data_IF_814860830258
#
_entry.id   IF_814860830258
#
_cell.length_a   1.000
_cell.length_b   1.000
_cell.length_c   1.000
_cell.angle_alpha   90.00
_cell.angle_beta   90.00
_cell.angle_gamma   90.00
#
_symmetry.space_group_name_H-M   'P 1'
#
loop_
_entity.id
_entity.type
_entity.pdbx_description
1 polymer ?
#
# COMPACT_ATOMS: atom_id res chain seq x y z
N UNK A 1 -3.72 24.62 11.99
CA UNK A 1 -3.39 23.11 11.74
C UNK A 1 -2.31 23.13 10.68
N UNK A 2 -1.28 22.73 10.24
CA UNK A 2 -0.01 22.94 9.48
C UNK A 2 0.16 21.28 9.43
N UNK A 3 0.50 21.25 7.87
CA UNK A 3 0.50 20.02 7.34
C UNK A 3 1.74 20.37 6.20
N UNK A 4 2.87 19.86 6.63
CA UNK A 4 4.11 20.06 5.21
C UNK A 4 4.33 18.85 4.55
N UNK A 5 3.61 19.17 3.35
CA UNK A 5 4.37 17.97 2.43
C UNK A 5 5.68 17.70 1.95
N UNK A 6 6.05 16.99 2.48
CA UNK A 6 7.80 16.27 2.67
C UNK A 6 8.08 16.46 1.29
N UNK A 7 7.38 15.20 0.81
CA UNK A 7 7.73 14.51 -0.81
C UNK A 7 6.55 13.81 -1.35
N UNK A 8 6.51 14.06 -2.96
CA UNK A 8 5.37 13.21 -3.56
C UNK A 8 5.64 11.90 -3.66
N UNK A 9 4.82 11.38 -3.49
CA UNK A 9 4.46 9.62 -3.83
C UNK A 9 3.91 9.62 -5.15
N UNK A 10 3.81 7.95 -5.07
CA UNK A 10 2.16 7.79 -6.14
C UNK A 10 1.83 8.73 -7.36
N UNK A 11 3.21 9.07 -8.29
CA UNK A 11 2.14 9.34 -9.61
C UNK A 11 2.10 10.89 -9.76
N UNK A 12 1.82 11.75 -8.24
CA UNK A 12 1.96 12.97 -8.03
C UNK A 12 3.61 13.58 -8.34
N UNK A 13 3.10 15.26 -8.77
CA UNK A 13 4.61 15.92 -9.08
C UNK A 13 4.07 17.35 -9.47
N UNK A 14 3.22 18.27 -8.35
CA UNK A 14 2.99 19.07 -8.77
C UNK A 14 3.83 20.36 -7.95
N UNK A 15 3.95 20.94 -8.96
CA UNK A 15 5.12 21.81 -8.74
C UNK A 15 4.43 23.06 -7.20
N UNK A 16 5.64 23.49 -6.28
CA UNK A 16 5.09 24.39 -5.44
C UNK A 16 4.29 23.80 -4.12
N UNK A 17 4.10 22.63 -4.10
CA UNK A 17 3.50 21.86 -2.85
C UNK A 17 4.57 21.38 -2.21
N UNK A 18 5.81 20.85 -2.75
CA UNK A 18 6.60 20.20 -1.76
C UNK A 18 7.50 21.36 -0.72
N UNK A 19 7.40 21.06 0.54
CA UNK A 19 8.06 22.18 1.83
C UNK A 19 6.77 23.25 1.54
N UNK A 20 5.54 23.04 1.40
CA UNK A 20 4.26 23.93 1.55
C UNK A 20 3.44 23.86 2.77
N UNK A 21 2.90 23.95 3.15
CA UNK A 21 1.81 23.52 3.87
C UNK A 21 0.39 23.45 3.17
N UNK A 22 -0.26 22.67 3.05
CA UNK A 22 -0.94 21.92 2.07
C UNK A 22 -2.46 22.38 2.68
N UNK A 23 -2.61 22.36 3.31
CA UNK A 23 -3.68 22.94 4.33
C UNK A 23 -3.74 25.02 3.73
N UNK A 24 -3.20 25.43 3.49
CA UNK A 24 -2.46 26.85 3.49
C UNK A 24 -2.85 26.47 1.91
N UNK A 25 -2.25 25.75 1.00
CA UNK A 25 -2.33 26.29 -0.46
C UNK A 25 -4.27 25.86 -0.66
N UNK A 26 -4.59 24.75 0.11
CA UNK A 26 -6.46 24.61 -0.40
C UNK A 26 -7.19 25.95 0.10
N UNK A 27 -6.77 26.14 1.14
CA UNK A 27 -7.55 27.74 1.39
C UNK A 27 -7.21 28.89 1.28
N UNK A 28 -6.46 28.82 0.13
CA UNK A 28 -5.55 30.24 -0.97
C UNK A 28 -6.62 29.53 -1.90
N UNK A 29 -6.91 28.36 -2.51
CA UNK A 29 -7.94 27.88 -3.62
C UNK A 29 -9.24 28.17 -3.37
N UNK A 30 -9.59 27.65 -2.40
CA UNK A 30 -11.01 28.05 -1.59
C UNK A 30 -11.23 29.53 -2.08
N UNK A 31 -10.25 30.48 -1.28
CA UNK A 31 -10.63 31.82 -1.31
C UNK A 31 -10.43 32.69 -3.21
N UNK A 32 -9.53 32.06 -3.51
CA UNK A 32 -9.65 32.61 -5.28
C UNK A 32 -10.93 32.18 -5.97
N UNK A 33 -11.58 30.82 -5.60
CA UNK A 33 -12.73 30.73 -5.99
C UNK A 33 -14.13 31.57 -5.53
N UNK A 34 -13.84 32.06 -4.35
CA UNK A 34 -14.93 33.16 -3.74
C UNK A 34 -16.18 32.51 -3.76
N UNK A 35 -16.63 31.20 -3.88
CA UNK A 35 -18.05 31.17 -4.40
C UNK A 35 -19.04 30.14 -3.19
N UNK A 36 -17.71 29.55 -2.08
CA UNK A 36 -17.73 29.01 -1.19
C UNK A 36 -16.97 29.35 0.01
N UNK A 37 -17.10 29.36 1.26
CA UNK A 37 -16.34 28.93 2.73
C UNK A 37 -16.64 27.57 3.08
N UNK A 38 -15.44 27.15 3.60
CA UNK A 38 -15.03 26.27 3.89
C UNK A 38 -14.42 26.22 5.26
N UNK A 39 -14.33 25.41 6.33
CA UNK A 39 -13.25 25.50 8.09
C UNK A 39 -12.67 24.19 7.65
N UNK A 40 -11.17 24.12 7.67
CA UNK A 40 -10.38 23.07 7.44
C UNK A 40 -9.77 22.54 8.78
N UNK A 41 -10.57 21.60 9.46
CA UNK A 41 -10.25 21.03 10.90
C UNK A 41 -9.44 20.06 10.88
N UNK A 42 -9.45 19.24 10.20
CA UNK A 42 -8.08 17.91 10.00
C UNK A 42 -7.36 17.82 8.76
N UNK A 43 -6.59 17.16 8.98
CA UNK A 43 -5.87 16.77 7.73
C UNK A 43 -5.17 15.51 8.21
N UNK A 44 -5.44 14.20 7.70
CA UNK A 44 -5.20 12.74 8.05
C UNK A 44 -4.76 12.10 6.73
N UNK A 45 -3.96 10.91 6.85
CA UNK A 45 -3.18 10.68 5.89
C UNK A 45 -4.68 9.11 6.37
N UNK A 46 -4.55 8.28 4.74
CA UNK A 46 -5.62 7.86 4.07
C UNK A 46 -5.33 6.17 5.60
N UNK A 47 -4.28 5.90 5.85
CA UNK A 47 -3.86 4.85 6.83
C UNK A 47 -4.34 5.17 8.15
N UNK A 48 -4.43 6.34 8.41
CA UNK A 48 -5.16 6.74 9.63
C UNK A 48 -6.53 6.95 9.91
N UNK A 49 -7.08 7.39 8.96
CA UNK A 49 -8.33 7.70 8.61
C UNK A 49 -8.67 5.63 8.09
N UNK A 50 -8.42 4.85 6.95
CA UNK A 50 -9.29 3.77 7.37
C UNK A 50 -8.62 2.75 8.79
N UNK A 51 -7.92 2.73 9.85
CA UNK A 51 -7.83 2.77 11.20
C UNK A 51 -8.84 3.25 12.25
N UNK A 52 -8.97 4.79 11.98
CA UNK A 52 -10.25 4.91 12.68
C UNK A 52 -11.70 4.75 11.92
N UNK A 53 -12.02 4.56 11.32
CA UNK A 53 -12.89 4.10 10.38
C UNK A 53 -13.50 2.79 10.95
N UNK A 54 -12.32 1.54 10.78
CA UNK A 54 -12.21 0.53 11.25
C UNK A 54 -12.49 0.56 13.23
N UNK A 55 -12.01 1.32 14.01
CA UNK A 55 -12.24 1.29 15.31
C UNK A 55 -13.66 1.87 15.39
N UNK A 56 -14.17 2.06 14.74
CA UNK A 56 -15.47 2.76 14.68
C UNK A 56 -16.44 1.32 15.31
N UNK A 57 -15.97 0.08 14.37
CA UNK A 57 -16.53 -0.94 14.23
C UNK A 57 -16.24 -2.02 15.55
N UNK A 58 -14.85 -1.79 15.65
CA UNK A 58 -13.85 -3.09 16.72
C UNK A 58 -12.88 -1.92 17.17
N UNK A 59 -13.55 -1.72 18.70
CA UNK A 59 -12.28 -0.82 19.65
C UNK A 59 -11.08 -1.46 19.80
N UNK A 60 -10.62 -2.45 19.30
CA UNK A 60 -9.49 -3.44 18.75
C UNK A 60 -8.67 -3.00 17.62
N UNK A 61 -9.10 -2.08 17.00
CA UNK A 61 -8.05 -1.81 15.86
C UNK A 61 -7.43 -0.41 16.45
N UNK A 62 -6.23 -0.90 16.01
CA UNK A 62 -4.86 0.01 16.73
C UNK A 62 -4.11 0.17 15.76
N UNK A 63 -3.74 -0.23 14.21
CA UNK A 63 -3.53 -0.86 13.26
C UNK A 63 -4.11 -0.08 12.02
N UNK A 64 -3.97 0.72 11.01
CA UNK A 64 -4.36 1.08 9.79
C UNK A 64 -3.76 0.98 8.75
N UNK A 65 -4.16 0.01 7.59
CA UNK A 65 -3.22 -0.46 6.82
C UNK A 65 -3.64 0.06 5.21
N UNK A 66 -3.08 0.36 4.19
CA UNK A 66 -3.39 0.81 2.76
C UNK A 66 -2.99 -0.38 2.06
N UNK A 67 -3.47 -1.04 1.04
CA UNK A 67 -2.70 -2.26 0.11
C UNK A 67 -3.30 -2.02 -0.71
N UNK A 68 -2.82 -1.03 -2.01
CA UNK A 68 -3.59 -0.49 -3.09
C UNK A 68 -2.54 -0.21 -3.94
N UNK A 69 -2.74 1.23 -4.82
CA UNK A 69 -1.35 1.54 -5.84
C UNK A 69 -0.58 1.65 -5.22
N UNK A 70 0.01 2.00 -3.48
CA UNK A 70 0.65 1.96 -2.74
C UNK A 70 0.50 1.23 -1.86
N UNK A 71 1.47 1.51 -0.31
CA UNK A 71 1.44 0.64 0.29
C UNK A 71 2.10 1.34 1.81
N UNK A 72 0.79 1.36 2.56
CA UNK A 72 1.51 2.49 3.86
C UNK A 72 0.92 1.46 4.97
N UNK A 73 1.31 1.79 6.05
CA UNK A 73 0.53 1.38 7.39
C UNK A 73 1.07 3.03 8.40
N UNK A 74 -0.53 2.89 9.18
CA UNK A 74 -0.07 3.46 11.03
C UNK A 74 -0.45 2.63 12.01
N UNK A 75 0.03 2.93 13.38
CA UNK A 75 -0.30 2.27 14.33
C UNK A 75 -0.68 3.05 15.54
N UNK A 76 -1.47 3.28 16.86
CA UNK A 76 -1.72 3.11 17.69
C UNK A 76 0.17 3.11 18.74
N UNK A 77 0.89 4.19 18.80
CA UNK A 77 2.40 4.17 19.87
C UNK A 77 1.91 4.84 21.25
N UNK A 78 2.81 4.58 22.25
CA UNK A 78 2.46 5.06 23.41
C UNK A 78 3.30 6.10 23.34
N UNK A 79 3.29 7.37 24.00
CA UNK A 79 3.15 9.05 23.84
C UNK A 79 5.02 8.63 24.54
N UNK A 80 5.18 8.06 25.33
CA UNK A 80 6.78 7.42 26.11
C UNK A 80 7.68 7.86 25.07
N UNK A 81 7.24 6.66 23.64
CA UNK A 81 7.62 6.56 22.92
C UNK A 81 8.06 7.51 21.40
N UNK A 82 7.49 8.74 21.53
CA UNK A 82 7.45 9.04 20.86
C UNK A 82 7.89 10.35 20.44
N UNK A 83 9.41 10.75 20.67
CA UNK A 83 10.06 11.53 21.37
C UNK A 83 10.45 13.32 20.58
N UNK A 84 9.36 12.72 19.38
CA UNK A 84 9.27 14.34 18.52
C UNK A 84 7.83 15.19 19.64
N UNK A 85 7.65 14.75 19.99
CA UNK A 85 6.10 15.19 20.57
C UNK A 85 6.32 15.09 22.41
N UNK A 86 6.15 16.59 22.53
CA UNK A 86 6.16 16.83 24.29
C UNK A 86 5.04 16.24 24.93
N UNK A 87 5.57 15.53 26.26
CA UNK A 87 4.42 14.78 26.72
C UNK A 87 4.82 13.29 26.31
N UNK A 88 4.38 12.51 27.51
CA UNK A 88 4.19 10.90 27.89
C UNK A 88 3.04 9.92 27.93
N UNK A 89 2.14 11.16 28.61
CA UNK A 89 0.21 10.50 28.68
C UNK A 89 0.04 10.16 27.41
N UNK A 90 -0.43 9.09 27.64
CA UNK A 90 -1.66 8.61 26.61
C UNK A 90 -0.74 8.11 25.43
N UNK A 91 -1.51 7.99 24.18
CA UNK A 91 -1.21 6.91 23.11
C UNK A 91 -1.24 8.13 21.97
N UNK A 92 -0.64 8.05 20.69
CA UNK A 92 -0.29 8.71 19.56
C UNK A 92 -0.41 7.86 18.14
N UNK A 93 -1.32 7.72 17.30
CA UNK A 93 -1.29 6.91 15.95
C UNK A 93 0.03 7.83 15.55
N UNK A 94 1.08 6.94 15.07
CA UNK A 94 2.02 7.06 13.82
C UNK A 94 1.99 6.20 12.59
N UNK A 95 2.08 7.54 11.53
CA UNK A 95 2.23 7.12 10.60
C UNK A 95 3.86 6.54 10.18
N UNK A 96 3.68 5.37 9.54
CA UNK A 96 4.85 4.91 9.56
C UNK A 96 5.32 5.44 7.93
N UNK A 97 4.42 5.17 7.32
CA UNK A 97 5.73 6.02 5.57
C UNK A 97 6.52 4.96 5.31
N UNK A 98 6.05 3.79 5.85
CA UNK A 98 7.12 2.30 5.41
C UNK A 98 7.22 1.89 4.05
N UNK A 99 6.51 2.20 2.95
CA UNK A 99 6.93 2.50 1.52
C UNK A 99 8.71 2.92 0.79
N UNK A 100 9.36 4.08 1.85
CA UNK A 100 10.47 4.33 2.11
C UNK A 100 11.67 3.21 2.68
N UNK A 101 11.01 2.33 3.38
CA UNK A 101 12.12 1.33 3.82
C UNK A 101 12.59 0.52 2.41
N UNK A 102 14.46 -0.05 3.09
CA UNK A 102 15.57 0.10 2.20
C UNK A 102 15.52 1.11 1.28
N UNK A 103 15.44 2.57 0.93
CA UNK A 103 15.79 3.18 0.53
C UNK A 103 16.93 4.31 0.98
N UNK A 104 17.60 3.61 2.17
CA UNK A 104 18.80 3.75 2.69
C UNK A 104 19.58 2.03 2.32
N UNK A 105 19.43 1.40 2.09
CA UNK A 105 20.32 -0.04 1.51
C UNK A 105 19.85 -1.25 2.30
N UNK A 106 18.82 -0.96 3.02
CA UNK A 106 17.99 -2.12 4.16
C UNK A 106 17.53 -3.46 3.41
N UNK A 107 17.25 -3.43 1.88
CA UNK A 107 17.05 -4.23 1.13
C UNK A 107 17.16 -4.87 -0.11
N UNK A 108 18.83 -4.09 -0.36
CA UNK A 108 19.41 -4.27 -1.56
C UNK A 108 20.21 -5.49 -1.70
N UNK A 109 20.20 -7.04 -0.59
CA UNK A 109 20.37 -8.20 -1.00
C UNK A 109 19.15 -9.05 -1.54
N UNK A 110 18.03 -8.32 -1.17
CA UNK A 110 16.79 -8.89 -1.96
C UNK A 110 15.76 -8.34 -3.11
N UNK A 111 16.80 -6.87 -3.47
CA UNK A 111 15.67 -6.48 -4.60
C UNK A 111 16.71 -7.46 -5.80
N UNK A 112 15.87 -7.80 -6.63
CA UNK A 112 15.89 -8.44 -8.07
C UNK A 112 16.73 -7.47 -9.05
N UNK A 113 17.38 -7.74 -10.06
CA UNK A 113 17.11 -7.24 -11.44
C UNK A 113 15.94 -6.68 -11.67
N UNK A 114 14.99 -6.84 -11.95
CA UNK A 114 13.22 -6.41 -12.13
C UNK A 114 12.95 -5.20 -11.57
N UNK A 115 13.22 -5.32 -10.11
CA UNK A 115 12.83 -4.63 -8.90
C UNK A 115 13.95 -2.90 -9.07
N UNK A 116 15.14 -3.03 -9.59
CA UNK A 116 15.76 -2.36 -9.90
C UNK A 116 15.57 -1.51 -11.00
N UNK A 117 15.04 -2.38 -12.52
CA UNK A 117 14.70 -1.75 -13.43
C UNK A 117 13.30 -0.60 -13.19
N UNK A 118 12.44 -1.46 -12.35
CA UNK A 118 11.00 -0.70 -12.04
C UNK A 118 11.21 0.40 -11.45
N UNK A 119 12.58 0.67 -9.91
CA UNK A 119 12.87 2.04 -9.44
C UNK A 119 13.25 2.71 -10.15
N UNK A 120 14.84 2.64 -11.00
CA UNK A 120 15.56 3.52 -11.60
C UNK A 120 14.39 3.82 -12.76
N UNK A 121 13.74 3.53 -13.12
CA UNK A 121 12.37 4.14 -14.49
C UNK A 121 11.54 4.85 -13.91
N UNK A 122 11.44 4.47 -12.52
CA UNK A 122 9.89 5.20 -11.81
C UNK A 122 10.19 6.52 -11.78
N UNK A 123 9.14 7.56 -11.36
CA UNK A 123 9.40 8.91 -11.22
C UNK A 123 9.93 9.79 -10.19
N UNK A 124 10.55 8.96 -9.46
CA UNK A 124 11.29 8.89 -8.08
C UNK A 124 11.70 7.34 -7.40
N UNK A 125 13.81 7.54 -8.53
CA UNK A 125 14.00 6.60 -8.42
C UNK A 125 14.85 6.66 -7.17
N UNK A 126 15.17 5.56 -6.79
CA UNK A 126 15.80 5.23 -5.21
C UNK A 126 15.08 5.91 -3.98
N UNK A 127 14.02 5.72 -4.04
CA UNK A 127 12.79 6.00 -3.41
C UNK A 127 11.69 5.09 -3.20
N UNK A 128 11.19 4.92 -2.52
CA UNK A 128 9.96 4.24 -2.23
C UNK A 128 9.98 2.65 -2.22
N UNK A 129 11.24 1.89 -1.86
CA UNK A 129 11.51 0.82 -2.91
C UNK A 129 10.78 -0.13 -2.11
N UNK A 130 10.30 -0.12 -0.70
CA UNK A 130 9.68 -1.23 -0.70
C UNK A 130 8.20 -1.26 -1.07
N UNK A 131 7.92 -0.22 -1.25
CA UNK A 131 6.46 0.12 -1.82
C UNK A 131 6.40 -0.28 -3.15
N UNK A 132 7.73 -0.33 -3.76
CA UNK A 132 7.48 -0.75 -5.66
C UNK A 132 7.62 -2.35 -5.23
N UNK A 133 7.96 -2.77 -4.24
CA UNK A 133 8.07 -4.43 -4.19
C UNK A 133 6.37 -5.24 -3.80
N UNK A 134 5.43 -4.32 -3.07
CA UNK A 134 4.01 -4.56 -2.92
C UNK A 134 3.32 -3.35 -3.77
N UNK A 135 3.42 -2.40 -4.11
CA UNK A 135 1.98 -1.61 -4.70
C UNK A 135 1.71 -2.07 -6.33
N UNK A 136 0.57 -2.22 -6.07
CA UNK A 136 -0.41 -2.72 -7.64
C UNK A 136 -0.22 -1.68 -8.36
N UNK A 137 0.70 -0.42 -8.34
CA UNK A 137 1.22 0.75 -9.34
C UNK A 137 2.34 0.04 -9.61
N UNK A 138 3.24 -1.23 -9.50
CA UNK A 138 3.98 -1.31 -9.82
C UNK A 138 4.14 -3.24 -9.81
N UNK A 139 3.00 -3.83 -9.80
CA UNK A 139 2.80 -5.51 -9.31
C UNK A 139 3.08 -5.72 -10.86
N UNK A 140 2.26 -5.24 -11.67
CA UNK A 140 2.26 -5.46 -13.42
C UNK A 140 3.33 -4.97 -14.05
N UNK A 141 3.92 -3.95 -13.51
CA UNK A 141 5.29 -4.17 -14.23
C UNK A 141 6.45 -4.78 -13.85
N UNK A 142 6.50 -5.41 -12.48
CA UNK A 142 6.80 -6.55 -12.43
C UNK A 142 7.00 -7.88 -12.96
N UNK A 143 5.95 -8.26 -13.55
CA UNK A 143 5.46 -9.69 -14.04
C UNK A 143 5.51 -9.17 -15.43
N UNK A 144 5.66 -7.83 -16.03
CA UNK A 144 5.82 -7.80 -17.76
C UNK A 144 7.52 -7.65 -17.66
N UNK A 145 8.44 -7.34 -16.85
CA UNK A 145 10.28 -7.95 -16.41
C UNK A 145 9.76 -8.95 -16.39
N UNK A 146 9.47 -9.73 -16.00
CA UNK A 146 10.14 -11.62 -15.57
C UNK A 146 9.36 -12.09 -16.86
N UNK A 147 8.47 -11.86 -17.68
CA UNK A 147 8.40 -12.56 -18.78
C UNK A 147 8.72 -11.60 -19.85
N UNK A 148 8.77 -10.55 -20.45
CA UNK A 148 10.36 -10.15 -21.30
C UNK A 148 11.71 -10.98 -20.99
N UNK A 149 11.92 -11.31 -19.89
CA UNK A 149 13.25 -11.68 -19.70
C UNK A 149 13.37 -13.48 -20.00
N UNK A 150 12.11 -14.04 -19.55
CA UNK A 150 11.93 -15.34 -20.51
C UNK A 150 11.62 -15.51 -21.83
N UNK A 151 11.26 -14.59 -22.08
CA UNK A 151 11.32 -14.19 -23.65
C UNK A 151 12.21 -14.24 -24.25
N UNK A 152 13.49 -13.01 -23.57
CA UNK A 152 14.27 -13.24 -24.09
C UNK A 152 15.51 -14.49 -24.10
N UNK A 153 15.06 -15.49 -23.00
CA UNK A 153 15.69 -16.34 -22.88
C UNK A 153 15.31 -17.20 -23.65
N UNK A 154 14.31 -17.21 -24.59
CA UNK A 154 13.32 -18.30 -25.44
C UNK A 154 12.71 -19.36 -24.67
N UNK A 155 12.18 -19.05 -23.51
CA UNK A 155 11.32 -20.21 -22.50
C UNK A 155 10.02 -19.39 -22.37
N UNK A 156 9.55 -18.16 -23.74
CA UNK A 156 8.34 -17.89 -23.91
C UNK A 156 7.80 -17.94 -24.97
N UNK A 157 6.66 -17.80 -25.22
CA UNK A 157 6.10 -17.25 -26.53
C UNK A 157 7.31 -17.24 -27.93
N UNK A 158 8.30 -18.65 -27.42
CA UNK A 158 8.87 -18.65 -28.98
C UNK A 158 10.31 -17.72 -28.99
N UNK A 159 10.50 -17.02 -27.66
CA UNK A 159 11.36 -15.73 -27.80
C UNK A 159 11.09 -14.70 -28.89
N UNK A 160 9.54 -14.45 -28.99
CA UNK A 160 8.71 -13.52 -29.95
C UNK A 160 8.21 -12.59 -28.75
N UNK A 161 8.47 -11.33 -28.40
CA UNK A 161 7.86 -10.39 -27.79
C UNK A 161 6.90 -9.22 -28.51
N UNK A 162 5.53 -9.46 -28.39
CA UNK A 162 4.62 -8.67 -29.03
C UNK A 162 5.09 -6.76 -28.78
N UNK A 163 4.91 -5.83 -29.56
CA UNK A 163 5.30 -4.39 -29.42
C UNK A 163 4.53 -4.12 -28.25
N UNK A 164 3.66 -4.83 -27.37
CA UNK A 164 2.60 -4.25 -26.52
C UNK A 164 3.33 -4.79 -25.34
N UNK A 165 4.18 -6.05 -25.68
CA UNK A 165 4.30 -6.40 -24.43
C UNK A 165 5.98 -5.36 -23.89
N UNK A 166 6.35 -5.45 -25.11
CA UNK A 166 7.83 -4.70 -24.65
C UNK A 166 7.44 -3.00 -24.29
N UNK A 167 6.12 -2.33 -24.22
CA UNK A 167 5.59 -1.47 -23.80
C UNK A 167 5.71 -1.35 -22.28
N UNK A 168 6.60 -0.42 -21.61
CA UNK A 168 6.03 -0.14 -20.34
C UNK A 168 4.50 0.06 -19.64
N UNK A 169 4.50 -0.59 -18.61
CA UNK A 169 3.35 -0.53 -18.21
C UNK A 169 1.80 -1.05 -19.14
N UNK A 170 1.90 -1.81 -19.95
CA UNK A 170 1.02 -2.42 -20.53
C UNK A 170 0.68 -3.65 -19.89
N UNK A 171 1.79 -4.11 -19.44
CA UNK A 171 0.76 -5.33 -18.33
C UNK A 171 0.15 -4.61 -16.62
N UNK A 172 -1.19 -4.56 -17.12
CA UNK A 172 -1.66 -3.74 -15.45
C UNK A 172 -2.08 -4.86 -14.71
N UNK A 173 -1.96 -4.61 -13.04
CA UNK A 173 -2.23 -4.74 -12.07
C UNK A 173 -3.52 -5.96 -12.12
N UNK A 174 -4.30 -5.03 -12.68
CA UNK A 174 -5.86 -5.92 -13.07
C UNK A 174 -5.54 -7.27 -13.53
N UNK A 175 -4.89 -7.34 -14.51
CA UNK A 175 -4.28 -8.62 -15.63
C UNK A 175 -3.66 -9.49 -14.38
N UNK A 176 -2.76 -9.31 -13.55
CA UNK A 176 -2.51 -10.17 -12.26
C UNK A 176 -3.36 -10.96 -11.92
N UNK A 177 -4.64 -9.95 -11.28
CA UNK A 177 -5.79 -10.68 -10.39
C UNK A 177 -6.84 -10.98 -11.59
N UNK A 178 -6.65 -10.83 -12.61
CA UNK A 178 -7.50 -12.04 -13.63
C UNK A 178 -6.74 -13.27 -13.98
N UNK A 179 -5.54 -12.93 -14.32
CA UNK A 179 -4.89 -14.80 -14.43
C UNK A 179 -4.94 -15.61 -13.42
N UNK A 180 -4.56 -14.90 -12.06
CA UNK A 180 -4.78 -15.50 -10.88
C UNK A 180 -5.75 -16.68 -10.55
N UNK A 181 -7.04 -15.43 -11.03
CA UNK A 181 -8.60 -16.09 -11.19
C UNK A 181 -9.20 -16.40 -11.94
N UNK A 182 -8.17 -17.09 -13.18
CA UNK A 182 -8.95 -18.27 -14.37
C UNK A 182 -8.93 -18.98 -13.50
N UNK A 183 -10.18 -20.20 -13.72
CA UNK A 183 -10.83 -21.39 -13.31
C UNK A 183 -10.07 -22.80 -13.73
N UNK A 184 -8.91 -22.42 -14.60
CA UNK A 184 -8.09 -23.42 -14.87
C UNK A 184 -8.28 -24.04 -16.66
N UNK A 185 -9.55 -23.24 -17.53
CA UNK A 185 -9.47 -23.42 -18.40
C UNK A 185 -8.69 -22.47 -19.16
N UNK A 186 -7.97 -21.71 -18.89
CA UNK A 186 -6.98 -20.75 -19.51
C UNK A 186 -7.48 -19.66 -20.21
N UNK A 187 -8.48 -19.60 -20.39
CA UNK A 187 -9.38 -18.60 -21.05
C UNK A 187 -9.28 -16.80 -21.14
N UNK A 188 -9.39 -16.87 -19.75
CA UNK A 188 -9.00 -15.67 -19.36
C UNK A 188 -7.81 -15.42 -19.56
N UNK A 189 -6.62 -16.06 -19.21
CA UNK A 189 -5.00 -15.86 -19.65
C UNK A 189 -4.99 -15.71 -21.33
N UNK A 190 -5.21 -16.66 -22.35
CA UNK A 190 -5.65 -16.58 -23.60
C UNK A 190 -6.22 -14.79 -24.02
N UNK A 191 -7.39 -14.74 -23.36
CA UNK A 191 -8.13 -13.11 -23.85
C UNK A 191 -6.84 -12.39 -23.59
N UNK A 192 -6.19 -11.71 -22.55
CA UNK A 192 -5.32 -10.82 -22.12
C UNK A 192 -4.15 -10.97 -22.51
N UNK A 193 -3.14 -12.31 -22.95
CA UNK A 193 -2.48 -12.76 -24.16
C UNK A 193 -2.96 -12.00 -25.63
N UNK A 194 -3.82 -12.23 -25.82
CA UNK A 194 -4.53 -11.61 -27.48
C UNK A 194 -4.67 -10.46 -27.57
N UNK A 195 -5.06 -9.68 -26.91
CA UNK A 195 -5.07 -8.12 -26.27
C UNK A 195 -3.70 -7.38 -26.41
N UNK A 196 -2.87 -8.36 -25.69
CA UNK A 196 -1.23 -7.89 -25.72
C UNK A 196 -0.43 -8.53 -27.34
N UNK A 197 -1.40 -8.75 -28.32
CA UNK A 197 -0.75 -8.88 -29.25
C UNK A 197 -0.29 -10.66 -29.66
N UNK A 198 -0.34 -11.26 -28.45
CA UNK A 198 0.46 -12.51 -28.60
C UNK A 198 -0.70 -13.95 -29.07
N UNK A 199 -0.30 -14.73 -29.49
CA UNK A 199 -0.54 -16.06 -29.63
C UNK A 199 0.03 -17.04 -28.76
N UNK A 200 -0.94 -17.09 -27.30
CA UNK A 200 -0.08 -18.17 -26.33
C UNK A 200 -0.30 -19.41 -26.65
N UNK A 201 0.49 -20.44 -26.28
CA UNK A 201 0.21 -21.95 -25.80
C UNK A 201 -0.30 -22.17 -24.63
N UNK A 202 -0.79 -23.24 -24.39
CA UNK A 202 -1.52 -23.46 -23.12
C UNK A 202 -0.47 -23.37 -22.13
N UNK A 203 1.03 -23.80 -22.22
CA UNK A 203 1.96 -23.84 -21.66
C UNK A 203 2.51 -22.48 -21.39
N UNK A 204 2.23 -21.40 -22.76
CA UNK A 204 2.80 -19.99 -22.46
C UNK A 204 1.61 -19.43 -21.00
N UNK A 205 0.51 -19.72 -20.93
CA UNK A 205 -0.36 -19.50 -20.10
C UNK A 205 -0.21 -19.93 -18.52
N UNK A 206 0.20 -21.65 -18.62
CA UNK A 206 0.62 -21.96 -17.34
C UNK A 206 1.92 -20.99 -16.76
N UNK A 207 2.97 -20.63 -17.61
CA UNK A 207 3.77 -19.76 -17.51
C UNK A 207 3.76 -18.40 -17.02
N UNK A 208 2.86 -18.18 -17.53
CA UNK A 208 2.11 -16.54 -17.33
C UNK A 208 1.31 -16.61 -15.91
N UNK A 209 1.01 -17.58 -15.31
CA UNK A 209 -0.02 -17.62 -14.25
C UNK A 209 1.20 -17.95 -13.11
N UNK A 210 2.07 -18.66 -13.49
CA UNK A 210 3.09 -18.59 -12.54
C UNK A 210 4.05 -17.88 -12.16
N UNK A 211 4.75 -16.80 -13.19
CA UNK A 211 4.91 -15.37 -12.97
C UNK A 211 3.80 -14.60 -12.22
N UNK A 212 2.78 -14.90 -12.36
CA UNK A 212 2.14 -13.65 -11.74
C UNK A 212 2.20 -14.05 -10.26
N UNK A 213 1.46 -15.20 -9.87
CA UNK A 213 1.81 -16.03 -8.71
C UNK A 213 3.06 -15.89 -8.36
N UNK A 214 3.99 -15.55 -8.65
CA UNK A 214 5.35 -15.92 -7.94
C UNK A 214 5.45 -14.00 -7.49
N UNK A 215 4.92 -12.74 -8.17
CA UNK A 215 5.32 -11.48 -7.68
C UNK A 215 4.21 -11.13 -6.49
N UNK A 216 3.29 -11.77 -7.08
CA UNK A 216 2.08 -11.37 -5.77
C UNK A 216 1.87 -12.26 -4.81
N UNK A 217 2.87 -13.38 -4.62
CA UNK A 217 2.73 -13.96 -3.29
C UNK A 217 4.16 -13.36 -2.39
N UNK A 218 5.11 -12.90 -3.58
CA UNK A 218 6.18 -12.16 -3.03
C UNK A 218 5.73 -10.93 -2.70
N UNK A 219 5.19 -9.93 -2.75
CA UNK A 219 4.45 -9.08 -2.22
C UNK A 219 3.63 -9.00 -0.94
N UNK A 220 2.37 -10.17 -1.14
CA UNK A 220 2.05 -10.66 -0.13
C UNK A 220 2.64 -10.82 1.43
N UNK A 221 3.74 -11.22 0.79
CA UNK A 221 5.22 -12.06 2.03
C UNK A 221 5.61 -10.65 2.39
N UNK A 222 6.25 -9.83 1.80
CA UNK A 222 6.69 -8.65 2.59
C UNK A 222 6.04 -7.72 2.87
N UNK A 223 4.78 -7.38 2.29
CA UNK A 223 3.71 -6.76 3.63
C UNK A 223 3.68 -7.34 5.05
N UNK A 224 3.35 -8.67 4.44
CA UNK A 224 3.28 -9.51 5.82
C UNK A 224 4.49 -9.31 7.00
N UNK A 225 5.62 -9.69 6.24
CA UNK A 225 6.44 -8.96 7.32
C UNK A 225 6.71 -7.48 7.97
N UNK A 226 6.13 -6.81 7.22
CA UNK A 226 6.15 -5.08 7.44
C UNK A 226 4.86 -5.05 8.69
N UNK A 227 4.26 -5.83 8.52
CA UNK A 227 2.67 -5.59 9.75
C UNK A 227 3.32 -6.43 10.69
N UNK A 228 4.21 -7.98 10.50
CA UNK A 228 4.59 -8.33 11.80
C UNK A 228 5.24 -7.61 12.10
N UNK A 229 6.70 -6.63 11.84
CA UNK A 229 7.19 -6.00 12.52
C UNK A 229 6.68 -4.88 13.28
N UNK A 230 5.17 -4.32 12.71
CA UNK A 230 4.70 -3.22 13.31
C UNK A 230 4.44 -3.98 14.67
N UNK A 231 3.60 -5.05 14.22
CA UNK A 231 2.70 -5.97 15.73
C UNK A 231 3.37 -5.80 16.65
N UNK A 232 5.03 -6.52 16.62
CA UNK A 232 5.51 -7.32 17.20
C UNK A 232 6.29 -6.32 18.47
N UNK A 233 6.34 -5.42 17.69
CA UNK A 233 6.94 -4.04 18.33
C UNK A 233 5.92 -3.29 19.21
N UNK A 234 4.81 -3.57 18.91
CA UNK A 234 3.68 -3.43 19.77
C UNK A 234 3.47 -4.37 20.99
N UNK A 235 3.62 -5.25 20.60
CA UNK A 235 3.28 -6.08 21.61
C UNK A 235 4.55 -6.09 22.85
N UNK A 236 5.66 -6.04 22.27
CA UNK A 236 6.90 -5.80 23.14
C UNK A 236 7.06 -4.81 24.06
N UNK A 237 6.86 -3.42 23.59
CA UNK A 237 6.45 -2.09 24.00
C UNK A 237 5.20 -2.45 24.83
N UNK A 238 4.33 -3.07 25.21
CA UNK A 238 3.11 -3.53 25.93
C UNK A 238 3.32 -3.91 26.89
N UNK A 239 4.63 -5.14 27.02
CA UNK A 239 4.75 -6.36 27.67
C UNK A 239 3.99 -7.52 27.83
N UNK A 240 3.47 -7.74 26.80
CA UNK A 240 2.09 -8.60 26.56
C UNK A 240 2.53 -9.85 26.10
N UNK A 241 2.49 -10.68 26.89
CA UNK A 241 2.05 -12.37 26.60
C UNK A 241 1.88 -12.41 25.22
N UNK A 242 -0.01 -12.34 25.03
CA UNK A 242 -0.67 -12.29 24.10
C UNK A 242 -1.40 -11.01 24.01
N UNK A 243 -0.90 -10.39 22.45
CA UNK A 243 -1.92 -9.40 21.76
C UNK A 243 -2.86 -10.12 21.33
N UNK A 244 -4.38 -9.39 21.93
CA UNK A 244 -5.33 -9.30 20.91
C UNK A 244 -5.08 -8.05 20.13
N UNK A 245 -5.48 -7.85 18.89
CA UNK A 245 -5.52 -6.64 17.99
C UNK A 245 -6.26 -6.46 16.63
N UNK A 246 -6.85 -5.64 16.36
CA UNK A 246 -7.17 -5.54 15.25
C UNK A 246 -7.02 -4.48 13.91
N UNK A 247 -7.08 -5.28 13.05
CA UNK A 247 -6.04 -4.19 12.04
C UNK A 247 -7.31 -3.90 10.63
N UNK A 248 -7.23 -2.77 10.41
CA UNK A 248 -8.18 -2.41 9.72
C UNK A 248 -7.27 -1.95 8.09
N UNK A 249 -8.17 -2.60 7.25
CA UNK A 249 -7.14 -2.57 5.76
C UNK A 249 -8.20 -2.02 4.79
N UNK A 250 -7.52 -1.44 3.61
CA UNK A 250 -7.93 -1.09 2.57
C UNK A 250 -7.11 -0.94 1.84
N UNK A 251 -7.42 -0.60 0.60
CA UNK A 251 -6.69 -0.57 -0.88
C UNK A 251 -7.09 -2.08 -1.93
N UNK A 252 -7.08 -1.96 -3.24
CA UNK A 252 -7.61 -2.19 -4.67
C UNK A 252 -6.66 -3.52 -4.36
N UNK A 253 -5.08 -3.72 -4.30
CA UNK A 253 -4.30 -5.54 -4.16
C UNK A 253 -5.30 -6.31 -3.65
N UNK A 254 -5.45 -5.27 -1.75
CA UNK A 254 -6.19 -6.36 -0.47
C UNK A 254 -7.09 -7.12 -1.14
N UNK A 255 -8.38 -6.19 -1.51
CA UNK A 255 -9.87 -5.97 -1.81
C UNK A 255 -10.01 -7.00 -2.73
N UNK A 256 -9.51 -6.69 -4.28
CA UNK A 256 -9.66 -7.40 -5.51
C UNK A 256 -8.55 -8.48 -6.02
N UNK A 257 -7.31 -8.46 -5.41
CA UNK A 257 -6.59 -9.77 -5.63
C UNK A 257 -6.90 -11.29 -5.34
N UNK A 258 -7.42 -11.88 -5.88
CA UNK A 258 -7.99 -13.76 -5.18
C UNK A 258 -7.31 -14.24 -4.97
N UNK A 259 -6.04 -14.39 -4.36
CA UNK A 259 -5.01 -15.05 -3.29
C UNK A 259 -4.32 -13.70 -2.33
N UNK A 260 -4.10 -12.74 -2.70
CA UNK A 260 -3.53 -11.55 -1.77
C UNK A 260 -4.10 -11.66 -0.75
N UNK A 261 -5.01 -11.47 -0.03
CA UNK A 261 -5.72 -11.63 0.90
C UNK A 261 -4.94 -12.51 2.65
N UNK A 262 -5.38 -14.17 1.46
CA UNK A 262 -5.24 -15.30 2.11
C UNK A 262 -4.14 -15.62 2.15
N UNK A 263 -2.82 -15.37 1.61
CA UNK A 263 -1.35 -15.43 1.22
C UNK A 263 -0.63 -14.09 2.65
N UNK A 264 -1.36 -13.19 2.67
CA UNK A 264 -1.05 -12.05 3.56
C UNK A 264 -1.30 -12.67 5.27
N UNK A 265 -2.54 -12.88 5.35
CA UNK A 265 -2.65 -13.67 6.60
C UNK A 265 -2.16 -14.34 7.14
N UNK A 266 -2.32 -15.93 6.43
CA UNK A 266 -1.26 -16.86 7.06
C UNK A 266 0.51 -16.50 6.98
N UNK A 267 0.73 -15.53 6.47
CA UNK A 267 2.59 -15.21 6.62
C UNK A 267 2.30 -14.21 7.90
N UNK A 268 1.48 -13.69 7.84
CA UNK A 268 1.65 -12.69 8.96
C UNK A 268 1.00 -13.20 10.15
N UNK A 269 0.11 -14.23 10.71
CA UNK A 269 -0.01 -15.49 11.55
C UNK A 269 1.24 -16.25 11.88
N UNK A 270 1.61 -16.55 11.12
CA UNK A 270 3.57 -17.52 11.08
C UNK A 270 4.61 -16.45 11.58
N UNK A 271 4.37 -14.89 11.21
CA UNK A 271 5.47 -14.01 11.57
C UNK A 271 5.08 -12.99 12.78
N UNK A 272 3.97 -13.71 13.29
CA UNK A 272 3.31 -13.12 14.85
C UNK A 272 1.91 -14.23 15.91
N UNK A 273 3.27 -15.02 16.36
CA UNK A 273 2.50 -16.38 17.10
C UNK A 273 1.95 -15.98 17.96
N UNK A 274 2.62 -14.97 18.49
CA UNK A 274 2.05 -14.31 20.39
C UNK A 274 1.09 -13.52 20.29
N UNK A 275 0.58 -13.24 18.89
CA UNK A 275 -0.97 -12.45 18.41
C UNK A 275 -1.97 -13.22 17.88
N UNK A 276 -3.21 -12.96 18.64
CA UNK A 276 -4.77 -13.07 17.66
C UNK A 276 -4.92 -11.61 17.13
N UNK A 277 -5.03 -12.11 15.73
CA UNK A 277 -5.38 -10.48 14.92
C UNK A 277 -6.58 -10.73 14.26
N UNK A 278 -7.15 -9.57 14.54
CA UNK A 278 -8.39 -9.06 13.71
C UNK A 278 -8.19 -9.27 12.64
N UNK A 279 -8.45 -9.05 10.74
CA UNK A 279 -8.47 -7.95 10.34
C UNK A 279 -10.00 -7.65 9.57
N UNK A 280 -10.33 -5.92 9.18
CA UNK A 280 -11.58 -5.90 9.19
C UNK A 280 -10.78 -4.49 7.57
N UNK A 281 -11.81 -5.48 7.08
CA UNK A 281 -11.87 -4.58 5.79
C UNK A 281 -12.70 -2.62 5.76
N UNK A 282 -11.81 -1.78 5.17
CA UNK A 282 -12.81 -0.82 5.39
C UNK A 282 -13.97 -0.46 4.13
N UNK A 283 -14.99 -0.58 4.34
CA UNK A 283 -16.34 -0.36 3.51
C UNK A 283 -16.15 0.64 2.55
N UNK A 284 -16.25 1.65 3.21
CA UNK A 284 -16.46 3.21 3.02
C UNK A 284 -15.04 3.58 2.57
N UNK A 285 -14.38 2.96 2.98
CA UNK A 285 -12.93 3.35 2.91
C UNK A 285 -12.56 4.92 3.46
N UNK A 286 -11.24 5.93 3.65
CA UNK A 286 -11.03 7.00 4.70
C UNK A 286 -12.14 8.20 4.80
N UNK A 287 -13.16 8.05 4.14
CA UNK A 287 -13.93 8.95 3.82
C UNK A 287 -15.11 8.86 5.32
N UNK A 288 -15.24 7.93 6.14
CA UNK A 288 -16.04 7.64 7.65
C UNK A 288 -14.72 7.99 8.50
N UNK A 289 -13.39 7.80 8.58
CA UNK A 289 -12.59 7.82 9.16
C UNK A 289 -12.01 9.44 9.63
N UNK A 290 -11.82 10.35 8.36
CA UNK A 290 -11.55 11.77 8.09
C UNK A 290 -13.05 12.65 9.08
N UNK A 291 -14.19 12.12 8.78
CA UNK A 291 -14.80 12.59 9.17
C UNK A 291 -14.90 12.46 10.68
N UNK A 292 -14.98 11.46 11.53
CA UNK A 292 -15.00 10.78 12.81
C UNK A 292 -13.55 12.17 13.05
N UNK A 293 -12.66 11.79 13.02
CA UNK A 293 -11.39 12.70 13.38
C UNK A 293 -11.54 14.04 12.98
N UNK A 294 -12.09 14.54 12.00
CA UNK A 294 -13.20 16.22 12.50
C UNK A 294 -13.86 16.46 13.05
N UNK A 295 -14.82 15.35 13.78
CA UNK A 295 -15.84 15.81 14.95
C UNK A 295 -15.08 16.06 16.36
N UNK A 296 -13.94 14.93 16.13
CA UNK A 296 -12.90 15.20 17.48
C UNK A 296 -12.38 16.38 17.42
N UNK A 297 -11.91 16.80 16.42
CA UNK A 297 -11.17 17.71 16.40
C UNK A 297 -11.87 19.54 16.58
N UNK A 298 -13.09 19.38 16.17
CA UNK A 298 -13.99 20.19 16.12
C UNK A 298 -14.79 20.69 17.67
N UNK A 299 -15.03 19.52 18.56
CA UNK A 299 -15.28 19.12 19.77
C UNK A 299 -14.00 19.89 20.72
N UNK A 300 -12.61 19.47 20.53
CA UNK A 300 -11.99 20.04 21.11
C UNK A 300 -11.32 21.28 21.15
N UNK A 301 -11.98 22.09 19.95
CA UNK A 301 -11.44 23.28 19.41
C UNK A 301 -12.87 24.28 20.31
N UNK A 302 -14.15 23.76 20.28
CA UNK A 302 -14.96 24.12 21.17
C UNK A 302 -15.10 23.67 22.48
N UNK A 303 -14.49 22.96 23.10
CA UNK A 303 -13.29 23.06 24.37
C UNK A 303 -12.93 23.87 25.08
N UNK A 304 -11.66 24.56 23.60
CA UNK A 304 -10.52 25.38 24.26
C UNK A 304 -11.08 26.71 24.25
N UNK A 305 -11.92 26.64 23.32
CA UNK A 305 -12.81 28.11 22.96
C UNK A 305 -13.97 28.62 24.20
N UNK A 306 -14.20 28.23 25.31
CA UNK A 306 -14.55 28.38 26.45
C UNK A 306 -13.50 29.02 27.54
#
# INVERSE_FOLDING_TARGET
>A
MRGILLNWTKGFKASGAEGNNIVGLLRDAIKRRGDFEMDVVAMVNDTVATMISCYYEDRRCEVGMIVGTGCNACYMEEMQNVELVEGDEGRMCVNTEWGAFGDSGELDEFLLEYDRVVDENSLNPGQQLYEKLIGGKYMGELVRLVLLKLVDENLLFRGEASEQLRTRGAFETRFVSQVESDSGDRKQIYNILSTLGLRPTATDCDIVRRACESVSTRAAHMCAAGLAGVINRMRESRSEDVMRITVGVDGSVYKLHPSFKERFHASVRRLTPSCEITFIESEEGSGRGAALISAVACKKACMLGQ
#
